data_IF_549055633927
#
_entry.id   IF_549055633927
#
_cell.length_a   1.000
_cell.length_b   1.000
_cell.length_c   1.000
_cell.angle_alpha   90.00
_cell.angle_beta   90.00
_cell.angle_gamma   90.00
#
_symmetry.space_group_name_H-M   'P 1'
#
loop_
_entity.id
_entity.type
_entity.pdbx_description
1 polymer ?
#
# COMPACT_ATOMS: atom_id res chain seq x y z
N UNK A 1 25.19 -22.84 14.36
CA UNK A 1 25.82 -22.10 13.98
C UNK A 1 25.19 -21.72 12.60
N UNK A 2 25.23 -20.64 12.26
CA UNK A 2 25.44 -19.36 12.68
C UNK A 2 24.01 -18.61 12.76
N UNK A 3 24.12 -18.01 13.84
CA UNK A 3 23.17 -16.94 13.80
C UNK A 3 24.08 -15.53 12.89
N UNK A 4 23.01 -14.70 11.82
CA UNK A 4 23.50 -13.66 11.65
C UNK A 4 22.32 -12.43 12.25
N UNK A 5 23.77 -12.07 13.33
CA UNK A 5 23.83 -10.84 14.13
C UNK A 5 23.92 -9.95 12.77
N UNK A 6 22.96 -9.27 12.14
CA UNK A 6 22.70 -8.25 11.50
C UNK A 6 22.55 -7.00 12.33
N UNK A 7 23.55 -6.49 12.46
CA UNK A 7 23.31 -5.20 13.61
C UNK A 7 23.25 -4.36 12.29
N UNK A 8 21.66 -3.95 12.14
CA UNK A 8 20.80 -2.67 11.26
C UNK A 8 21.74 -1.25 11.68
N UNK A 9 21.47 -0.67 10.77
CA UNK A 9 22.42 0.54 10.45
C UNK A 9 21.29 1.39 11.60
N UNK A 10 21.90 2.10 12.29
CA UNK A 10 20.71 2.75 13.19
C UNK A 10 19.56 3.76 12.93
N UNK A 11 18.29 3.32 13.06
CA UNK A 11 16.99 4.15 12.48
C UNK A 11 17.06 5.41 11.85
N UNK A 12 17.41 6.21 11.09
CA UNK A 12 17.05 7.37 11.15
C UNK A 12 15.72 7.59 11.78
N UNK A 13 15.77 8.91 12.67
CA UNK A 13 14.84 9.38 13.58
C UNK A 13 14.66 10.46 13.58
N UNK A 14 13.64 11.35 12.22
CA UNK A 14 14.10 12.72 12.02
C UNK A 14 12.72 13.94 12.55
N UNK A 15 12.75 15.03 13.08
CA UNK A 15 11.67 15.54 13.47
C UNK A 15 11.03 16.48 12.21
N UNK A 16 9.75 16.13 12.36
CA UNK A 16 8.98 17.07 11.19
C UNK A 16 8.14 18.04 11.71
N UNK A 17 8.75 18.87 12.49
CA UNK A 17 7.98 20.07 12.77
C UNK A 17 7.88 19.62 14.19
N UNK A 18 7.09 20.25 15.11
CA UNK A 18 6.85 20.40 16.95
C UNK A 18 5.85 19.00 17.24
N UNK A 19 5.09 18.42 16.34
CA UNK A 19 4.00 17.22 16.32
C UNK A 19 4.24 16.11 15.83
N UNK A 20 5.05 16.15 15.39
CA UNK A 20 5.89 14.64 14.13
C UNK A 20 6.92 14.10 14.70
N UNK A 21 7.06 13.03 14.77
CA UNK A 21 8.55 12.21 14.62
C UNK A 21 8.85 11.17 13.27
N UNK A 22 9.42 11.14 12.14
CA UNK A 22 9.66 10.27 11.10
C UNK A 22 10.58 9.35 11.68
N UNK A 23 10.24 8.20 11.34
CA UNK A 23 11.02 6.83 11.52
C UNK A 23 11.54 6.19 10.19
N UNK A 24 12.73 6.25 9.34
CA UNK A 24 13.24 5.35 8.57
C UNK A 24 13.67 4.00 9.39
N UNK A 25 13.36 3.00 8.19
CA UNK A 25 12.71 1.57 8.31
C UNK A 25 14.07 0.63 7.39
N UNK A 26 14.41 1.29 6.40
CA UNK A 26 15.12 1.42 5.50
C UNK A 26 14.86 1.84 4.30
N UNK A 27 16.08 1.65 3.08
CA UNK A 27 16.39 2.73 1.92
C UNK A 27 15.52 3.10 1.05
N UNK A 28 15.56 1.45 0.51
CA UNK A 28 14.78 1.13 -0.44
C UNK A 28 13.29 0.46 -0.32
N UNK A 29 11.99 0.93 -1.43
CA UNK A 29 10.96 0.09 -1.50
C UNK A 29 10.99 -1.14 -2.17
N UNK A 30 10.84 -2.12 -0.78
CA UNK A 30 10.76 -3.73 -1.47
C UNK A 30 10.52 -4.43 0.09
N UNK A 31 10.05 -5.56 -0.45
CA UNK A 31 9.56 -6.75 0.25
C UNK A 31 9.60 -6.75 1.79
N UNK A 32 11.56 -6.98 2.15
CA UNK A 32 11.79 -6.66 3.28
C UNK A 32 11.95 -5.34 4.61
N UNK A 33 12.29 -4.09 3.74
CA UNK A 33 11.61 -3.26 3.94
C UNK A 33 9.95 -3.08 4.83
N UNK A 34 8.95 -3.13 4.20
CA UNK A 34 7.90 -3.45 4.42
C UNK A 34 7.48 -3.91 5.12
N UNK A 35 7.96 -5.33 5.14
CA UNK A 35 8.12 -6.10 6.69
C UNK A 35 8.48 -5.45 7.64
N UNK A 36 9.06 -5.07 7.86
CA UNK A 36 9.85 -4.17 9.07
C UNK A 36 8.82 -2.94 9.48
N UNK A 37 8.73 -2.07 8.30
CA UNK A 37 7.74 -1.08 8.56
C UNK A 37 5.98 -2.08 9.22
N UNK A 38 5.87 -2.57 8.46
CA UNK A 38 4.75 -3.62 9.29
C UNK A 38 4.66 -4.23 10.66
N UNK A 39 5.98 -4.80 10.58
CA UNK A 39 6.18 -5.49 12.44
C UNK A 39 6.55 -4.27 13.18
N UNK A 40 6.67 -3.12 12.81
CA UNK A 40 7.28 -1.98 13.88
C UNK A 40 5.57 -0.57 14.24
N UNK A 41 4.75 -1.08 12.89
CA UNK A 41 3.12 0.06 13.32
C UNK A 41 2.55 -1.88 14.25
N UNK A 42 2.88 -2.65 13.76
CA UNK A 42 2.14 -3.56 14.85
C UNK A 42 2.48 -3.44 16.24
N UNK A 43 3.69 -3.36 16.72
CA UNK A 43 4.32 -3.01 17.88
C UNK A 43 4.00 -1.89 18.57
N UNK A 44 4.01 -0.88 17.65
CA UNK A 44 3.08 0.63 18.42
C UNK A 44 1.79 0.23 18.53
N UNK A 45 1.02 -0.46 17.72
CA UNK A 45 -0.30 -0.80 18.37
C UNK A 45 -0.26 -1.69 19.41
N UNK A 46 0.38 -2.63 19.52
CA UNK A 46 0.41 -3.63 20.54
C UNK A 46 1.14 -2.70 21.96
N UNK A 47 2.11 -1.91 21.96
CA UNK A 47 2.61 -1.08 23.24
C UNK A 47 2.66 -0.02 22.76
N UNK A 48 1.23 0.88 22.76
CA UNK A 48 1.39 2.24 22.71
C UNK A 48 2.21 3.26 23.41
N UNK A 49 2.90 3.84 22.71
CA UNK A 49 3.18 5.26 23.45
C UNK A 49 2.71 6.18 24.09
N UNK A 50 2.34 6.93 25.59
CA UNK A 50 1.84 7.71 26.03
C UNK A 50 1.98 9.28 25.00
N UNK A 51 0.93 9.62 24.74
CA UNK A 51 1.12 11.42 24.01
C UNK A 51 1.07 10.89 21.93
N UNK A 52 1.58 9.92 21.55
CA UNK A 52 1.17 9.28 20.08
C UNK A 52 -0.55 9.06 19.91
N UNK A 53 -0.62 10.13 19.26
CA UNK A 53 -2.24 9.89 18.30
C UNK A 53 -2.33 9.10 16.98
N UNK A 54 -1.30 9.39 16.48
CA UNK A 54 -1.59 8.62 14.70
C UNK A 54 -0.21 8.15 14.39
N UNK A 55 -0.22 6.89 13.70
CA UNK A 55 0.69 5.78 13.30
C UNK A 55 0.10 6.00 11.92
N UNK A 56 1.40 6.33 11.00
CA UNK A 56 1.46 6.54 9.69
C UNK A 56 2.15 5.79 8.83
N UNK A 57 2.30 4.49 8.51
CA UNK A 57 3.22 3.46 7.74
C UNK A 57 3.26 4.44 6.23
N UNK A 58 4.34 4.46 5.53
CA UNK A 58 4.35 4.56 4.00
C UNK A 58 5.37 3.54 3.93
N UNK A 59 5.84 3.64 2.72
CA UNK A 59 6.95 2.29 1.99
C UNK A 59 7.81 2.20 3.25
N UNK A 60 8.89 3.12 3.07
CA UNK A 60 10.14 2.99 4.01
C UNK A 60 10.22 3.62 5.40
N UNK A 61 8.77 4.29 5.74
CA UNK A 61 9.27 5.45 7.21
C UNK A 61 7.80 4.91 7.84
N UNK A 62 7.95 5.40 8.91
CA UNK A 62 6.69 5.25 10.07
C UNK A 62 6.49 6.53 10.60
N UNK A 63 5.55 7.88 9.98
CA UNK A 63 5.29 8.74 10.78
C UNK A 63 4.80 8.79 12.40
N UNK A 64 4.56 9.49 13.35
CA UNK A 64 4.12 9.68 14.93
C UNK A 64 3.40 10.81 14.87
N UNK A 65 2.83 11.22 15.04
CA UNK A 65 2.02 11.91 15.35
C UNK A 65 1.68 12.20 17.33
N UNK A 66 2.35 13.31 17.44
CA UNK A 66 2.39 13.16 19.01
C UNK A 66 2.18 14.12 19.52
N UNK A 67 2.06 14.75 20.90
CA UNK A 67 1.27 15.71 21.53
C UNK A 67 2.53 16.08 22.64
N UNK A 68 3.32 16.80 22.14
CA UNK A 68 4.53 17.40 23.05
C UNK A 68 3.88 17.56 24.35
N UNK A 69 3.17 17.88 24.83
CA UNK A 69 2.28 18.20 26.34
C UNK A 69 2.51 17.13 26.76
N UNK A 70 2.09 16.06 26.45
CA UNK A 70 2.13 14.08 26.98
C UNK A 70 3.49 14.23 27.43
N UNK A 71 4.73 14.37 27.12
CA UNK A 71 5.73 13.88 26.95
C UNK A 71 6.70 14.70 27.49
N UNK A 72 6.58 15.37 28.59
CA UNK A 72 7.73 16.50 29.62
C UNK A 72 8.08 17.52 28.35
N UNK A 73 9.52 17.90 29.81
CA UNK A 73 9.90 19.17 28.77
C UNK A 73 11.22 18.33 27.58
N UNK A 74 11.35 17.73 27.42
CA UNK A 74 12.06 16.96 25.96
C UNK A 74 10.85 16.14 25.27
N UNK A 75 10.47 16.72 24.98
CA UNK A 75 9.00 15.86 24.07
C UNK A 75 9.80 14.68 22.88
N UNK A 76 10.55 15.22 22.17
CA UNK A 76 10.99 14.45 21.14
C UNK A 76 12.20 13.56 21.77
N UNK A 77 12.69 14.01 22.43
CA UNK A 77 13.83 13.08 23.30
C UNK A 77 13.13 11.90 24.04
N UNK A 78 12.15 12.60 24.63
CA UNK A 78 11.11 11.31 25.82
C UNK A 78 10.83 10.22 24.56
N UNK A 79 9.96 10.65 23.52
CA UNK A 79 9.44 9.95 22.41
C UNK A 79 10.35 8.92 21.42
N UNK A 80 11.78 9.75 21.34
CA UNK A 80 12.78 8.77 20.86
C UNK A 80 13.46 7.72 21.20
N UNK A 81 13.30 7.88 23.10
CA UNK A 81 13.83 6.93 23.35
C UNK A 81 12.93 5.89 23.64
N UNK A 82 11.51 6.34 23.84
CA UNK A 82 10.67 5.09 23.71
C UNK A 82 10.79 4.62 22.27
N UNK A 83 10.48 4.69 21.20
CA UNK A 83 10.89 4.25 19.68
C UNK A 83 12.13 3.44 19.95
N UNK A 84 13.28 3.95 20.73
CA UNK A 84 14.58 3.25 19.95
C UNK A 84 14.24 1.92 20.86
N UNK A 85 13.36 1.69 22.05
CA UNK A 85 13.62 0.58 22.96
C UNK A 85 12.90 -0.35 22.32
N UNK A 86 11.63 0.46 21.44
CA UNK A 86 10.37 -1.17 20.65
C UNK A 86 11.58 -1.32 19.59
N UNK A 87 12.00 -0.46 18.70
CA UNK A 87 13.06 -0.57 17.39
C UNK A 87 14.60 -2.08 18.22
N UNK A 88 14.73 -2.36 19.02
CA UNK A 88 15.82 -3.08 19.52
C UNK A 88 15.36 -3.85 19.97
N UNK A 89 14.16 -4.60 20.10
CA UNK A 89 13.18 -5.68 20.30
C UNK A 89 13.45 -6.42 19.41
N UNK A 90 13.51 -7.99 18.72
CA UNK A 90 13.79 -8.36 17.66
C UNK A 90 12.40 -8.54 17.06
N UNK A 91 12.39 -7.93 15.58
CA UNK A 91 11.30 -8.53 14.95
C UNK A 91 10.90 -9.51 14.43
N UNK A 92 9.44 -9.98 14.68
CA UNK A 92 8.30 -11.20 14.87
C UNK A 92 8.74 -10.79 13.07
N UNK A 93 9.34 -10.76 11.91
CA UNK A 93 9.14 -10.87 10.50
C UNK A 93 8.48 -12.46 9.38
N UNK A 94 8.57 -12.70 10.75
CA UNK A 94 7.65 -14.47 10.54
C UNK A 94 6.38 -14.20 9.80
N UNK A 95 6.15 -14.44 8.42
CA UNK A 95 4.98 -14.12 7.63
C UNK A 95 3.55 -14.04 8.50
N UNK A 96 3.41 -12.02 8.53
CA UNK A 96 2.37 -11.60 8.97
C UNK A 96 1.21 -12.57 8.71
N UNK A 97 0.33 -13.38 9.05
CA UNK A 97 -0.83 -13.74 8.32
C UNK A 97 -0.93 -12.61 7.48
N UNK A 98 -1.12 -12.63 6.32
CA UNK A 98 -1.40 -11.51 5.28
C UNK A 98 -2.25 -12.40 4.73
N UNK A 99 -4.21 -11.61 5.25
CA UNK A 99 -4.94 -11.69 4.64
C UNK A 99 -5.01 -11.84 3.02
N UNK A 100 -5.30 -12.99 2.10
CA UNK A 100 -5.54 -13.22 0.68
C UNK A 100 -6.61 -12.51 0.68
N UNK A 101 -6.84 -11.15 -0.17
CA UNK A 101 -7.93 -10.74 -0.59
C UNK A 101 -7.98 -10.55 -1.89
N UNK A 102 -9.02 -11.75 -2.22
CA UNK A 102 -9.70 -11.37 -3.88
C UNK A 102 -10.48 -10.23 -4.63
N UNK A 103 -10.01 -9.83 -5.42
CA UNK A 103 -10.15 -8.68 -6.19
C UNK A 103 -10.94 -8.99 -7.95
N UNK A 104 -12.00 -9.30 -7.99
CA UNK A 104 -12.55 -9.02 -9.16
C UNK A 104 -12.26 -8.19 -10.02
N UNK A 105 -11.43 -8.26 -11.09
CA UNK A 105 -11.53 -7.07 -12.05
C UNK A 105 -12.28 -7.61 -13.82
N UNK A 106 -12.52 -6.85 -14.22
CA UNK A 106 -12.85 -6.49 -15.62
C UNK A 106 -12.03 -5.97 -16.48
N UNK A 107 -10.99 -6.79 -17.12
CA UNK A 107 -10.13 -6.23 -18.26
C UNK A 107 -10.37 -5.24 -19.03
N UNK A 108 -9.35 -4.24 -19.80
CA UNK A 108 -9.58 -3.75 -21.37
C UNK A 108 -11.21 -2.57 -21.60
N UNK A 109 -11.13 -2.45 -22.87
CA UNK A 109 -11.93 -1.72 -23.05
C UNK A 109 -12.93 -0.40 -22.23
N UNK A 110 -13.61 -0.27 -21.93
CA UNK A 110 -13.86 1.03 -21.32
C UNK A 110 -13.50 0.59 -19.46
N UNK A 111 -13.81 0.06 -19.08
CA UNK A 111 -13.03 -0.53 -17.77
C UNK A 111 -11.56 -0.53 -17.35
N UNK A 112 -11.00 -0.60 -18.71
CA UNK A 112 -9.06 -0.76 -18.62
C UNK A 112 -8.66 -0.06 -20.03
N UNK A 113 -8.91 1.08 -20.61
CA UNK A 113 -8.56 1.95 -21.61
C UNK A 113 -7.13 2.08 -21.90
N UNK A 114 -6.64 1.88 -21.23
CA UNK A 114 -4.85 2.12 -21.60
C UNK A 114 -4.32 0.39 -21.74
N UNK A 115 -4.78 -0.74 -21.30
CA UNK A 115 -4.61 -1.91 -21.65
C UNK A 115 -3.63 -2.51 -22.92
N UNK A 116 -4.09 -1.96 -23.78
CA UNK A 116 -4.12 -2.26 -25.33
C UNK A 116 -2.85 -1.04 -25.66
N UNK A 117 -2.31 0.22 -25.02
CA UNK A 117 -1.77 0.92 -25.03
C UNK A 117 -0.07 -0.02 -23.89
N UNK A 118 -0.23 -0.29 -22.96
CA UNK A 118 0.85 -0.96 -22.42
C UNK A 118 1.04 -2.42 -23.22
N UNK A 119 0.11 -3.01 -23.35
CA UNK A 119 0.57 -4.05 -24.58
C UNK A 119 1.54 -3.87 -25.51
N UNK A 120 1.06 -2.89 -25.89
CA UNK A 120 1.82 -2.41 -27.10
C UNK A 120 3.21 -1.34 -26.72
N UNK A 121 3.23 -0.77 -25.77
CA UNK A 121 4.81 -0.72 -25.21
C UNK A 121 5.66 -1.61 -24.99
N UNK A 122 4.88 -2.82 -24.42
CA UNK A 122 5.44 -3.58 -23.36
C UNK A 122 6.17 -4.93 -24.58
N UNK A 123 5.13 -4.39 -25.70
CA UNK A 123 5.46 -5.41 -26.76
C UNK A 123 4.89 -7.40 -26.17
N UNK A 124 4.10 -6.72 -25.72
CA UNK A 124 3.44 -7.66 -25.33
C UNK A 124 1.82 -7.64 -25.91
N UNK A 125 1.30 -9.15 -26.04
CA UNK A 125 -0.05 -9.43 -26.29
C UNK A 125 -1.08 -8.29 -24.96
N UNK A 126 -2.40 -8.56 -25.11
CA UNK A 126 -3.33 -7.55 -23.93
C UNK A 126 -3.54 -8.93 -22.68
N UNK A 127 -3.46 -10.10 -23.62
CA UNK A 127 -3.82 -11.35 -22.76
C UNK A 127 -2.07 -11.99 -21.63
N UNK A 128 -0.85 -11.00 -22.43
CA UNK A 128 0.48 -11.95 -21.59
C UNK A 128 -0.18 -10.38 -20.85
N UNK A 129 -0.23 -9.17 -20.69
CA UNK A 129 -0.12 -8.61 -19.97
C UNK A 129 -1.30 -8.77 -18.27
N UNK A 130 -2.65 -9.50 -18.82
CA UNK A 130 -3.36 -9.59 -18.08
C UNK A 130 -3.17 -10.88 -16.87
N UNK A 131 -2.07 -11.48 -17.72
CA UNK A 131 -1.93 -12.68 -16.86
C UNK A 131 -0.60 -12.73 -16.20
N UNK A 132 0.49 -11.62 -16.78
CA UNK A 132 1.43 -11.26 -15.46
C UNK A 132 1.05 -10.22 -14.49
N UNK A 133 -0.18 -9.68 -14.87
CA UNK A 133 -0.82 -8.74 -13.59
C UNK A 133 -1.41 -9.78 -12.89
N UNK A 134 -1.89 -11.45 -13.36
CA UNK A 134 -2.94 -11.95 -12.64
C UNK A 134 -1.85 -12.99 -11.45
N UNK A 135 -1.17 -12.79 -12.11
CA UNK A 135 0.13 -13.93 -11.42
C UNK A 135 1.22 -13.12 -10.56
N UNK A 136 1.90 -11.54 -10.75
CA UNK A 136 2.20 -11.03 -9.79
C UNK A 136 1.82 -11.49 -8.28
N UNK A 137 2.88 -11.37 -7.43
CA UNK A 137 2.47 -11.29 -5.45
C UNK A 137 2.24 -10.30 -5.45
N UNK A 138 1.17 -9.62 -5.74
CA UNK A 138 0.90 -8.24 -4.92
C UNK A 138 0.72 -8.42 -3.42
N UNK A 139 1.34 -7.19 -3.18
CA UNK A 139 1.11 -6.87 -1.65
C UNK A 139 0.57 -5.16 -1.65
N UNK A 140 -0.20 -4.94 -0.38
CA UNK A 140 -0.29 -4.01 -0.45
C UNK A 140 0.81 -2.84 0.79
N UNK A 141 1.59 -2.39 0.25
CA UNK A 141 2.59 -1.54 0.97
C UNK A 141 2.23 -0.56 1.83
N UNK A 142 1.33 0.47 1.23
CA UNK A 142 1.05 1.30 2.22
C UNK A 142 -0.74 2.28 1.34
N UNK A 143 -1.49 2.28 2.74
CA UNK A 143 -2.55 3.37 1.92
C UNK A 143 -2.01 4.85 1.74
N UNK A 144 -2.95 5.45 1.19
CA UNK A 144 -2.29 6.69 0.99
C UNK A 144 -2.79 7.41 -0.32
N UNK A 145 -2.92 8.82 -0.42
CA UNK A 145 -3.57 9.75 -1.98
C UNK A 145 -5.13 9.89 -1.30
N UNK A 146 -5.97 9.09 -0.86
CA UNK A 146 -6.87 8.93 -1.13
C UNK A 146 -7.55 7.59 0.06
N UNK A 147 -8.44 7.94 1.08
CA UNK A 147 -9.41 7.21 2.02
C UNK A 147 -9.24 5.76 1.33
N UNK A 148 -8.28 4.91 1.78
CA UNK A 148 -8.34 2.66 1.20
C UNK A 148 -7.42 3.02 -0.29
N UNK A 149 -7.01 4.24 -0.87
CA UNK A 149 -6.17 3.77 -1.98
C UNK A 149 -5.14 3.17 -1.62
N UNK A 150 -4.57 1.45 -2.36
CA UNK A 150 -3.59 0.85 -2.07
C UNK A 150 -2.11 1.04 -3.18
N UNK A 151 -1.34 1.16 -2.35
CA UNK A 151 0.04 1.01 -3.31
C UNK A 151 0.37 -0.47 -2.92
N UNK A 152 0.18 -1.08 -4.56
CA UNK A 152 0.39 -2.77 -3.91
C UNK A 152 2.34 -2.65 -4.76
N UNK A 153 2.44 -3.59 -4.46
CA UNK A 153 4.18 -3.66 -5.25
C UNK A 153 3.76 -4.96 -6.02
N UNK A 154 5.16 -5.81 -6.35
CA UNK A 154 5.01 -7.32 -6.52
C UNK A 154 4.46 -7.03 -7.85
N UNK A 155 4.29 -6.25 -8.57
CA UNK A 155 4.27 -5.89 -10.59
C UNK A 155 5.45 -6.60 -11.03
N UNK A 156 5.27 -7.37 -12.10
CA UNK A 156 5.81 -8.28 -12.80
C UNK A 156 6.34 -7.02 -13.73
N UNK A 157 8.57 -7.13 -13.48
CA UNK A 157 9.22 -6.53 -14.26
C UNK A 157 8.41 -6.20 -15.48
N UNK A 158 8.22 -7.23 -16.29
CA UNK A 158 7.77 -6.97 -17.86
C UNK A 158 6.42 -5.80 -18.01
N UNK A 159 5.89 -5.25 -17.44
CA UNK A 159 4.98 -4.39 -16.77
C UNK A 159 5.25 -3.41 -16.67
N UNK A 160 6.76 -3.00 -16.18
CA UNK A 160 7.20 -1.77 -15.54
C UNK A 160 7.11 -1.11 -16.42
N UNK A 161 6.20 0.52 -16.54
CA UNK A 161 6.15 1.40 -17.35
C UNK A 161 6.14 3.10 -16.98
N UNK A 162 6.20 4.05 -17.04
CA UNK A 162 5.95 5.12 -16.46
C UNK A 162 4.49 5.12 -16.71
N UNK A 163 4.55 6.84 -15.65
CA UNK A 163 2.73 7.30 -15.14
C UNK A 163 2.18 7.58 -17.08
N UNK A 164 1.43 8.15 -17.35
CA UNK A 164 0.72 8.55 -18.37
C UNK A 164 1.48 10.33 -18.38
N UNK A 165 1.86 10.70 -19.22
CA UNK A 165 2.54 11.87 -19.61
C UNK A 165 1.41 13.04 -19.33
N UNK A 166 0.68 12.88 -19.75
CA UNK A 166 -0.68 13.79 -19.40
C UNK A 166 -1.71 12.69 -18.16
N UNK A 167 -1.69 13.36 -17.01
CA UNK A 167 -3.23 12.85 -16.05
C UNK A 167 -4.49 12.79 -16.60
N UNK A 168 -5.09 11.99 -16.10
CA UNK A 168 -6.57 11.77 -16.14
C UNK A 168 -7.38 13.00 -15.02
N UNK A 169 -8.29 14.12 -15.67
CA UNK A 169 -9.02 14.87 -14.79
C UNK A 169 -9.77 14.39 -13.42
N UNK A 170 -10.24 13.13 -14.47
CA UNK A 170 -11.00 11.85 -13.70
C UNK A 170 -10.87 10.41 -13.96
N UNK A 171 -10.76 9.95 -12.87
CA UNK A 171 -10.51 8.23 -13.15
C UNK A 171 -11.97 7.77 -12.02
N UNK A 172 -12.86 6.80 -12.19
CA UNK A 172 -13.77 6.53 -11.74
C UNK A 172 -13.75 5.32 -10.45
N UNK A 173 -14.09 5.17 -9.40
CA UNK A 173 -14.03 4.30 -8.82
C UNK A 173 -13.98 2.86 -9.09
N UNK A 174 -12.92 2.05 -8.16
CA UNK A 174 -12.35 1.00 -8.72
C UNK A 174 -11.86 0.52 -10.15
N UNK A 175 -11.30 1.84 -10.30
CA UNK A 175 -10.62 1.58 -11.54
C UNK A 175 -9.08 0.98 -11.03
N UNK A 176 -8.01 -0.02 -11.74
CA UNK A 176 -7.60 -0.57 -11.69
C UNK A 176 -6.00 -0.07 -12.37
N UNK A 177 -5.00 0.36 -11.79
CA UNK A 177 -4.17 1.16 -12.45
C UNK A 177 -2.70 0.44 -12.26
N UNK A 178 -2.10 0.35 -13.37
CA UNK A 178 -0.78 0.41 -13.24
C UNK A 178 0.28 1.40 -13.41
N UNK A 179 1.52 1.53 -12.55
CA UNK A 179 2.62 2.71 -12.89
C UNK A 179 4.30 2.22 -12.22
N UNK A 180 5.16 2.67 -12.59
CA UNK A 180 6.53 2.40 -12.20
C UNK A 180 6.47 0.85 -12.16
N UNK A 181 6.54 0.00 -10.79
CA UNK A 181 7.36 -1.14 -10.69
C UNK A 181 5.36 -1.55 -9.41
N UNK A 182 4.28 -0.54 -9.70
CA UNK A 182 2.99 -0.53 -8.33
C UNK A 182 2.05 -0.85 -9.30
N UNK A 183 0.97 -1.58 -8.57
CA UNK A 183 -0.18 -1.59 -9.20
C UNK A 183 -0.91 -1.13 -7.82
N UNK A 184 -2.31 -0.61 -8.75
CA UNK A 184 -2.93 0.28 -7.46
C UNK A 184 -4.64 0.11 -7.89
N UNK A 185 -5.64 0.19 -7.08
CA UNK A 185 -6.81 0.72 -7.30
C UNK A 185 -7.43 2.02 -6.89
N UNK A 186 -8.26 2.18 -7.61
CA UNK A 186 -8.76 3.73 -6.92
C UNK A 186 -10.19 3.26 -6.44
N UNK A 187 -10.11 4.24 -5.04
CA UNK A 187 -11.03 3.79 -4.16
C UNK A 187 -12.35 4.99 -4.40
N UNK A 188 -12.00 6.01 -4.87
CA UNK A 188 -12.95 7.21 -5.13
C UNK A 188 -12.63 7.76 -6.35
N UNK A 189 -13.51 8.09 -7.19
CA UNK A 189 -13.22 9.32 -8.04
C UNK A 189 -12.21 10.65 -7.38
N UNK A 190 -10.99 10.32 -8.27
CA UNK A 190 -10.11 11.77 -8.45
C UNK A 190 -9.08 11.25 -9.72
N UNK A 191 -8.13 12.60 -10.01
CA UNK A 191 -7.67 12.91 -11.18
C UNK A 191 -6.57 11.72 -10.72
N UNK A 192 -5.54 11.05 -11.84
CA UNK A 192 -4.66 10.51 -11.85
C UNK A 192 -3.72 9.93 -12.92
N UNK A 193 -3.09 10.01 -13.01
CA UNK A 193 -1.62 9.44 -13.96
C UNK A 193 -1.35 7.80 -14.52
N UNK A 194 -2.20 7.14 -13.58
CA UNK A 194 -1.86 5.27 -13.90
C UNK A 194 -2.43 5.10 -15.07
N UNK A 195 -1.62 3.96 -15.38
CA UNK A 195 -2.13 3.51 -17.06
C UNK A 195 -3.28 2.45 -16.49
N UNK A 196 -4.50 2.94 -16.92
CA UNK A 196 -5.71 1.91 -16.56
C UNK A 196 -5.93 0.97 -17.21
N UNK A 197 -5.85 -0.36 -16.31
CA UNK A 197 -5.16 -1.60 -17.80
C UNK A 197 -6.95 -2.56 -16.92
N UNK A 198 -8.07 -1.71 -16.19
CA UNK A 198 -9.28 -2.96 -15.67
C UNK A 198 -9.96 -2.01 -14.42
N UNK A 199 -10.92 -2.80 -14.02
CA UNK A 199 -11.89 -2.13 -13.45
C UNK A 199 -12.52 -3.26 -12.00
N UNK A 200 -12.40 -2.74 -10.61
CA UNK A 200 -13.16 -3.82 -9.85
C UNK A 200 -14.53 -3.22 -9.73
N UNK A 201 -15.86 -4.03 -9.54
CA UNK A 201 -17.00 -3.93 -8.62
C UNK A 201 -16.80 -3.93 -7.17
N UNK A 202 -15.85 -3.94 -6.59
CA UNK A 202 -15.94 -4.09 -5.12
C UNK A 202 -15.54 -2.63 -4.52
N UNK A 203 -16.21 -2.36 -3.06
CA UNK A 203 -15.91 -1.14 -2.74
C UNK A 203 -14.84 -1.76 -1.64
N UNK A 204 -13.67 -0.73 -1.75
CA UNK A 204 -12.51 -0.52 -1.12
C UNK A 204 -12.04 0.46 0.41
N UNK A 205 -13.48 1.32 0.03
CA UNK A 205 -13.60 2.24 1.28
C UNK A 205 -15.02 2.48 1.69
N UNK A 206 -15.58 2.06 2.80
CA UNK A 206 -17.18 2.43 3.22
C UNK A 206 -16.80 3.36 4.85
N UNK A 207 -17.16 4.67 4.79
CA UNK A 207 -16.92 5.07 5.86
C UNK A 207 -17.99 4.58 7.50
N UNK A 208 -18.96 3.88 6.73
CA UNK A 208 -20.07 3.53 7.33
C UNK A 208 -19.58 1.77 7.98
N UNK A 209 -18.39 1.07 7.55
CA UNK A 209 -17.60 0.10 7.94
C UNK A 209 -16.99 -0.22 8.88
N UNK A 210 -16.77 -1.08 9.76
CA UNK A 210 -15.57 -1.38 10.53
C UNK A 210 -14.65 -2.49 9.97
N UNK A 211 -13.28 -2.54 9.66
CA UNK A 211 -12.86 -1.00 9.62
C UNK A 211 -13.45 -0.36 8.17
N UNK A 212 -13.17 0.64 8.07
CA UNK A 212 -13.73 1.38 6.62
C UNK A 212 -13.12 1.07 5.24
N UNK A 213 -11.58 0.62 5.51
CA UNK A 213 -11.11 0.35 4.44
C UNK A 213 -10.75 -1.41 4.15
N UNK A 214 -11.13 -2.12 2.81
CA UNK A 214 -10.89 -3.30 3.22
C UNK A 214 -9.75 -3.66 2.62
N UNK A 215 -8.87 -2.98 2.57
CA UNK A 215 -7.09 -3.53 2.25
C UNK A 215 -6.54 -2.81 3.53
N UNK A 216 -5.65 -3.39 4.04
CA UNK A 216 -4.56 -2.79 4.81
C UNK A 216 -3.40 -3.01 4.57
N UNK A 217 -2.28 -2.47 4.98
CA UNK A 217 -0.70 -2.43 4.54
C UNK A 217 -0.62 -3.67 5.46
N UNK A 218 0.45 -4.37 3.94
CA UNK A 218 0.55 -5.80 4.29
C UNK A 218 -0.51 -7.04 3.59
N UNK A 219 -1.71 -6.83 3.49
CA UNK A 219 -2.75 -7.90 3.01
C UNK A 219 -1.68 -8.45 1.51
N UNK A 220 -2.32 -9.46 1.35
CA UNK A 220 -1.82 -10.27 -0.07
C UNK A 220 -3.07 -9.83 -0.98
N UNK A 221 -3.05 -9.44 -2.80
CA UNK A 221 -3.96 -9.23 -3.31
C UNK A 221 -3.87 -10.25 -4.24
N UNK A 222 -5.07 -10.98 -4.26
CA UNK A 222 -5.34 -11.81 -5.63
C UNK A 222 -6.30 -11.47 -6.65
N UNK A 223 -5.79 -10.84 -7.93
CA UNK A 223 -6.71 -10.43 -8.64
C UNK A 223 -7.00 -11.31 -9.68
N UNK A 224 -8.54 -11.19 -9.86
CA UNK A 224 -9.05 -12.22 -10.24
C UNK A 224 -9.81 -11.85 -11.77
N UNK A 225 -9.39 -12.90 -12.93
CA UNK A 225 -10.46 -11.97 -14.48
C UNK A 225 -11.76 -12.26 -14.08
N UNK A 226 -12.99 -11.25 -14.54
CA UNK A 226 -13.92 -11.83 -14.75
C UNK A 226 -14.68 -11.28 -15.92
N UNK A 227 -16.28 -11.19 -16.08
CA UNK A 227 -16.39 -10.67 -17.37
C UNK A 227 -17.67 -9.79 -17.37
N UNK A 228 -17.68 -8.88 -18.44
CA UNK A 228 -18.63 -7.88 -17.92
C UNK A 228 -20.19 -8.40 -17.35
N UNK A 229 -20.78 -9.28 -17.83
CA UNK A 229 -21.78 -9.62 -17.31
C UNK A 229 -21.52 -9.69 -15.26
N UNK A 230 -20.64 -10.32 -15.37
CA UNK A 230 -20.29 -10.76 -14.12
C UNK A 230 -19.92 -9.31 -12.97
N UNK A 231 -19.50 -8.66 -13.59
CA UNK A 231 -18.92 -7.32 -13.04
C UNK A 231 -19.83 -6.33 -12.78
N UNK A 232 -21.36 -6.23 -14.05
CA UNK A 232 -22.89 -5.85 -13.30
C UNK A 232 -23.58 -6.33 -12.23
N UNK A 233 -23.35 -7.82 -12.46
CA UNK A 233 -24.10 -8.62 -11.41
C UNK A 233 -23.70 -7.86 -9.73
N UNK A 234 -22.33 -7.90 -9.89
CA UNK A 234 -21.62 -7.82 -8.64
C UNK A 234 -21.99 -6.46 -8.36
N UNK A 235 -22.00 -5.44 -8.91
CA UNK A 235 -22.69 -3.86 -8.50
C UNK A 235 -23.58 -3.68 -8.17
N UNK A 236 -24.88 -4.49 -8.66
CA UNK A 236 -26.51 -4.24 -8.49
C UNK A 236 -26.36 -5.06 -6.78
N UNK A 237 -25.35 -5.97 -6.61
CA UNK A 237 -25.55 -6.82 -5.62
C UNK A 237 -24.98 -5.89 -3.90
N UNK A 238 -24.54 -4.86 -4.33
CA UNK A 238 -23.96 -3.96 -3.45
C UNK A 238 -25.32 -2.66 -2.80
N UNK A 239 -26.34 -2.66 -3.56
CA UNK A 239 -27.42 -1.81 -3.38
C UNK A 239 -28.22 -1.88 -2.05
#
# INVERSE_FOLDING_TARGET
MTGHDQTLPSPRIDAVGDRCMLIGLGETVDPETSLRVFAFVRRLKEQPIPGVRDIVPAFTTVALHYQPELLGDSPFESLRASVLERLAQPFETQALAARTIEVPVCYGGEWGPDLEDVAAQRGLSVEQVIALHLQSPHRVYMLGFAPGFPFIGGLDPALVMPRRASPRTRIPPGSVGIARDQTCIYPLETPGGWNLIGRTPVRLFDPSANPPCLLAPGDSVRFVRIDEPRYHAMLEGRS
#
